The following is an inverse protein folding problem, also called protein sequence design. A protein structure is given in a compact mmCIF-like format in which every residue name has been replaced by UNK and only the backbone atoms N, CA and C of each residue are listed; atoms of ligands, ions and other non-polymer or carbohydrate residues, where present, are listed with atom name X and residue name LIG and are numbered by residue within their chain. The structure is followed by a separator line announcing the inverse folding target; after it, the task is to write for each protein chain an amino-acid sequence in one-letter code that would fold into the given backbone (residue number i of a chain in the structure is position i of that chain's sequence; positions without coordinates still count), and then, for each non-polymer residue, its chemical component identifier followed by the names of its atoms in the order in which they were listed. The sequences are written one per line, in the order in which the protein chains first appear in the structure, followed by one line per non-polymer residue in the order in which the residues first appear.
data_IF_049834835415
#
_entry.id   IF_049834835415
#
_cell.length_a   1.000
_cell.length_b   1.000
_cell.length_c   1.000
_cell.angle_alpha   90.00
_cell.angle_beta   90.00
_cell.angle_gamma   90.00
#
_symmetry.space_group_name_H-M   'P 1'
#
loop_
_entity.id
_entity.type
_entity.pdbx_description
1 polymer ?
#
# COMPACT_ATOMS: atom_id res chain seq x y z
N UNK A 1 6.43 14.36 8.16
CA UNK A 1 6.01 13.84 6.91
C UNK A 1 5.94 12.44 6.97
N UNK A 2 7.24 11.68 6.57
CA UNK A 2 6.93 10.25 6.60
C UNK A 2 6.80 9.36 7.88
N UNK A 3 6.95 9.87 9.19
CA UNK A 3 7.01 9.63 10.34
C UNK A 3 5.95 9.90 11.09
N UNK A 4 4.98 10.76 10.21
CA UNK A 4 3.86 11.28 10.84
C UNK A 4 2.94 10.12 10.16
N UNK A 5 2.86 9.36 9.11
CA UNK A 5 2.33 8.54 8.06
C UNK A 5 2.82 7.51 8.90
N UNK A 6 3.59 7.08 8.61
CA UNK A 6 3.93 5.92 9.52
C UNK A 6 3.28 5.70 10.79
N UNK A 7 3.49 6.75 11.92
CA UNK A 7 2.53 6.39 13.22
C UNK A 7 1.10 6.29 12.67
N UNK A 8 0.11 7.49 11.78
CA UNK A 8 -1.04 7.28 11.41
C UNK A 8 -1.41 5.93 10.78
N UNK A 9 -0.54 4.62 10.09
CA UNK A 9 -0.58 3.58 9.53
C UNK A 9 -0.90 2.90 10.69
N UNK A 10 0.32 2.45 11.60
CA UNK A 10 0.84 1.58 12.03
C UNK A 10 -0.40 1.24 12.77
N UNK A 11 -1.61 1.95 13.39
CA UNK A 11 -3.08 1.50 14.06
C UNK A 11 -3.92 1.19 12.90
N UNK A 12 -3.54 0.86 11.55
CA UNK A 12 -4.38 0.42 10.95
C UNK A 12 -5.10 -0.98 10.39
N UNK A 13 -6.02 -1.49 10.25
CA UNK A 13 -6.11 -3.03 9.99
C UNK A 13 -5.80 -3.11 8.63
N UNK A 14 -5.23 -4.60 7.62
CA UNK A 14 -5.11 -4.85 6.98
C UNK A 14 -6.39 -3.95 5.65
N UNK A 15 -7.35 -3.85 5.84
CA UNK A 15 -8.21 -3.98 5.13
C UNK A 15 -8.47 -2.21 5.17
N UNK A 16 -8.51 -1.81 6.36
CA UNK A 16 -7.91 -0.08 5.95
C UNK A 16 -6.39 0.43 5.24
N UNK A 17 -5.33 -0.20 5.34
CA UNK A 17 -4.10 -0.18 4.18
C UNK A 17 -5.03 -0.50 2.87
N UNK A 18 -5.40 -1.11 2.46
CA UNK A 18 -5.97 -1.45 1.35
C UNK A 18 -6.89 -0.44 0.74
N UNK A 19 -8.15 0.13 1.20
CA UNK A 19 -8.43 0.80 1.16
C UNK A 19 -7.67 2.32 0.51
N UNK A 20 -6.43 2.64 1.60
CA UNK A 20 -5.87 3.75 1.55
C UNK A 20 -4.90 3.63 0.27
N UNK A 21 -4.42 2.42 0.04
CA UNK A 21 -3.85 2.30 -1.21
C UNK A 21 -4.90 2.62 -2.35
N UNK A 22 -6.31 2.11 -2.21
CA UNK A 22 -6.66 2.17 -3.81
C UNK A 22 -7.63 3.66 -3.92
N UNK A 23 -7.44 4.29 -2.63
CA UNK A 23 -8.11 5.84 -2.98
C UNK A 23 -7.07 6.38 -3.41
N UNK A 24 -5.46 6.05 -3.36
CA UNK A 24 -4.59 6.92 -3.66
C UNK A 24 -3.97 6.31 -5.13
N UNK A 25 -4.29 4.86 -5.48
CA UNK A 25 -4.01 4.39 -6.82
C UNK A 25 -4.60 5.36 -8.20
N UNK A 26 -5.13 5.59 -8.17
CA UNK A 26 -6.33 6.46 -9.45
C UNK A 26 -5.26 7.90 -9.90
N UNK A 27 -4.37 8.36 -8.57
CA UNK A 27 -4.01 9.56 -9.10
C UNK A 27 -2.20 9.13 -9.95
N UNK A 28 -2.59 9.96 -10.61
CA UNK A 28 -0.77 9.92 -11.58
C UNK A 28 0.10 10.81 -10.99
N UNK A 29 -0.28 11.74 -10.25
CA UNK A 29 0.19 12.71 -9.77
C UNK A 29 1.98 12.73 -8.79
N UNK A 30 2.67 13.25 -8.87
CA UNK A 30 4.06 12.89 -8.18
C UNK A 30 4.43 14.03 -7.70
N UNK A 31 3.89 14.04 -5.42
CA UNK A 31 4.84 15.11 -4.82
C UNK A 31 4.97 14.59 -3.85
N UNK A 32 6.04 14.93 -3.18
CA UNK A 32 6.97 14.73 -1.93
C UNK A 32 6.01 14.18 -0.79
N UNK A 33 4.41 14.70 -0.55
CA UNK A 33 3.76 14.06 0.52
C UNK A 33 3.29 12.60 0.01
N UNK A 34 3.04 12.36 -1.23
CA UNK A 34 2.61 11.19 -1.68
C UNK A 34 3.71 9.87 -1.63
N UNK A 35 4.62 10.13 -1.85
CA UNK A 35 6.32 9.35 -1.80
C UNK A 35 6.50 8.97 -0.56
N UNK A 36 6.25 10.11 0.60
CA UNK A 36 6.62 9.72 1.87
C UNK A 36 5.38 8.85 2.35
N UNK A 37 3.88 9.22 1.97
CA UNK A 37 2.79 8.24 2.14
C UNK A 37 2.87 6.82 1.89
N UNK A 38 3.57 6.92 0.06
CA UNK A 38 3.49 5.49 -0.22
C UNK A 38 4.51 4.88 0.50
N UNK A 39 5.26 5.26 0.91
CA UNK A 39 6.28 4.59 1.62
C UNK A 39 6.28 3.97 3.16
N UNK A 40 5.39 4.88 3.39
CA UNK A 40 4.64 4.33 5.35
C UNK A 40 4.14 3.15 4.64
N UNK A 41 3.61 3.40 4.01
CA UNK A 41 2.16 2.58 3.26
C UNK A 41 2.53 0.84 3.37
N UNK A 42 4.02 1.13 2.09
CA UNK A 42 4.89 -0.30 2.00
C UNK A 42 5.13 -1.02 3.63
N UNK A 43 5.81 0.36 4.20
CA UNK A 43 6.48 -0.26 5.50
C UNK A 43 5.30 -1.35 6.63
N UNK A 44 3.87 -0.60 6.69
CA UNK A 44 2.74 -1.21 6.98
C UNK A 44 2.58 -2.55 6.71
N UNK A 45 2.12 -3.24 5.20
CA UNK A 45 1.85 -4.09 4.43
C UNK A 45 3.27 -4.72 4.63
N UNK A 46 4.59 -4.48 5.00
CA UNK A 46 5.46 -5.75 5.09
C UNK A 46 5.69 -5.93 6.66
N UNK A 47 5.35 -5.18 7.70
CA UNK A 47 5.13 -5.44 8.96
C UNK A 47 4.10 -6.49 9.35
N UNK A 48 3.39 -6.35 8.22
CA UNK A 48 1.97 -7.31 8.59
C UNK A 48 2.52 -9.17 8.51
N UNK A 49 1.37 -9.77 8.74
CA UNK A 49 1.72 -11.27 8.34
C UNK A 49 0.99 -11.84 7.50
N UNK A 50 0.65 -10.53 6.33
CA UNK A 50 0.00 -10.93 4.79
C UNK A 50 1.00 -10.94 4.02
N UNK A 51 0.79 -12.04 3.10
CA UNK A 51 1.41 -12.54 1.68
C UNK A 51 1.47 -10.93 0.86
N UNK A 52 2.18 -9.85 0.73
CA UNK A 52 2.46 -8.92 -0.38
C UNK A 52 3.54 -9.37 -1.46
N UNK A 53 3.84 -10.20 -1.92
CA UNK A 53 4.88 -10.62 -2.87
C UNK A 53 4.27 -10.05 -4.27
N UNK A 54 2.73 -10.41 -4.67
CA UNK A 54 2.41 -9.79 -5.57
C UNK A 54 3.24 -8.55 -6.11
N UNK A 55 2.39 -8.00 -5.51
CA UNK A 55 3.18 -6.49 -5.25
C UNK A 55 4.04 -5.57 -4.71
N UNK A 56 4.51 -6.14 -3.79
CA UNK A 56 5.60 -5.55 -3.24
C UNK A 56 6.90 -6.56 -3.57
N UNK A 57 8.17 -6.05 -3.73
CA UNK A 57 9.11 -6.70 -4.13
C UNK A 57 10.49 -5.92 -3.49
N UNK A 58 11.46 -6.29 -3.57
CA UNK A 58 13.13 -5.91 -3.05
C UNK A 58 12.45 -3.98 -3.63
N UNK A 59 12.57 -3.93 -4.73
CA UNK A 59 12.85 -2.67 -5.63
C UNK A 59 11.72 -1.85 -5.32
N UNK A 60 10.74 -2.28 -4.65
CA UNK A 60 9.65 -1.12 -4.15
C UNK A 60 8.11 -1.81 -4.35
N UNK A 61 7.32 -1.15 -4.25
CA UNK A 61 5.82 -1.10 -4.20
C UNK A 61 4.99 -0.97 -5.68
N UNK A 62 4.30 -1.88 -6.43
CA UNK A 62 3.77 -1.32 -7.67
C UNK A 62 2.48 -0.31 -7.89
N UNK A 63 2.19 0.20 -8.02
CA UNK A 63 1.36 1.21 -7.80
C UNK A 63 0.48 1.39 -9.24
N UNK A 64 0.55 0.11 -10.30
CA UNK A 64 -0.31 -0.05 -11.43
C UNK A 64 -1.69 -0.10 -11.82
N UNK A 65 -2.40 -1.10 -10.38
CA UNK A 65 -3.50 -1.55 -10.14
C UNK A 65 -3.76 -0.76 -8.76
N UNK A 66 -5.21 -1.36 -8.77
CA UNK A 66 -5.66 -1.16 -7.64
C UNK A 66 -5.46 -2.51 -6.88
N UNK A 67 -5.58 -2.58 -5.31
CA UNK A 67 -5.09 -4.24 -4.73
C UNK A 67 -6.88 -4.33 -4.15
N UNK A 68 -6.61 -5.97 -3.66
CA UNK A 68 -7.36 -6.84 -2.62
C UNK A 68 -6.83 -7.46 -2.19
N UNK A 69 -7.27 -7.90 -0.40
CA UNK A 69 -7.29 -8.95 0.30
C UNK A 69 -8.13 -10.00 0.06
N UNK A 70 -7.44 -11.47 -0.53
CA UNK A 70 -7.97 -12.46 -0.14
C UNK A 70 -7.52 -13.81 0.84
N UNK A 71 -8.24 -13.93 1.63
CA UNK A 71 -7.48 -15.15 3.22
C UNK A 71 -6.26 -13.73 3.72
N UNK A 72 -4.69 -14.77 3.30
CA UNK A 72 -4.02 -13.28 3.52
C UNK A 72 -2.57 -13.60 2.56
N UNK A 73 -3.47 -12.96 1.52
CA UNK A 73 -2.75 -12.38 0.62
C UNK A 73 -2.98 -11.24 -0.21
N UNK A 74 -2.33 -10.04 -0.34
CA UNK A 74 -2.96 -8.93 -1.59
C UNK A 74 -2.03 -9.42 -2.72
N UNK A 75 -3.46 -9.44 -3.70
CA UNK A 75 -2.82 -8.83 -4.93
C UNK A 75 -3.28 -7.91 -6.16
N UNK A 76 -3.02 -7.60 -7.02
CA UNK A 76 -2.99 -6.32 -7.63
C UNK A 76 -4.25 -7.19 -8.59
N UNK A 77 -5.39 -6.54 -8.74
CA UNK A 77 -6.67 -6.33 -9.67
C UNK A 77 -6.35 -5.92 -10.68
N UNK A 78 -5.80 -6.73 -12.08
CA UNK A 78 -6.30 -6.31 -13.74
C UNK A 78 -7.51 -6.23 -13.65
N UNK A 79 -8.35 -5.16 -14.27
CA UNK A 79 -9.26 -4.96 -15.11
C UNK A 79 -8.86 -5.83 -16.37
N UNK A 80 -9.73 -6.75 -17.08
CA UNK A 80 -9.68 -7.34 -18.46
C UNK A 80 -10.42 -6.32 -19.33
#
# INVERSE_FOLDING_TARGET
MKKEYTEQLANKTIEELVDNFNSDQPSQGWVTARGYFLAALREAFLDSEVDCSNFISENGMSLQYQIRLEGNIIFQVKDN
#
